data_IF_006141048974
#
_entry.id   IF_006141048974
#
_cell.length_a   1.000
_cell.length_b   1.000
_cell.length_c   1.000
_cell.angle_alpha   90.00
_cell.angle_beta   90.00
_cell.angle_gamma   90.00
#
_symmetry.space_group_name_H-M   'P 1'
#
loop_
_entity.id
_entity.type
_entity.pdbx_description
1 polymer ?
#
# COMPACT_ATOMS: atom_id res chain seq x y z
N UNK A 1 20.72 -0.19 20.27
CA UNK A 1 21.54 -1.18 19.25
C UNK A 1 22.42 -2.06 19.90
N UNK A 2 23.03 -2.30 20.91
CA UNK A 2 23.89 -2.86 21.18
C UNK A 2 23.50 -4.36 21.33
N UNK A 3 22.48 -4.51 22.05
CA UNK A 3 21.35 -5.93 21.66
C UNK A 3 21.34 -6.91 20.68
N UNK A 4 21.11 -6.02 19.80
CA UNK A 4 20.82 -6.09 18.23
C UNK A 4 21.89 -6.94 17.56
N UNK A 5 22.89 -6.21 17.76
CA UNK A 5 24.55 -6.75 17.20
C UNK A 5 24.66 -8.04 17.78
N UNK A 6 24.85 -8.04 19.13
CA UNK A 6 24.97 -9.08 20.23
C UNK A 6 23.97 -10.36 19.89
N UNK A 7 22.98 -10.15 19.88
CA UNK A 7 21.55 -11.35 19.31
C UNK A 7 22.56 -11.56 18.13
N UNK A 8 22.79 -10.65 16.88
CA UNK A 8 23.28 -11.33 15.43
C UNK A 8 24.43 -12.20 15.12
N UNK A 9 25.24 -11.69 16.19
CA UNK A 9 26.46 -12.33 16.34
C UNK A 9 26.42 -13.83 17.45
N UNK A 10 25.41 -13.74 17.94
CA UNK A 10 25.59 -15.27 18.63
C UNK A 10 24.32 -15.91 17.75
N UNK A 11 23.76 -15.55 17.00
CA UNK A 11 22.85 -16.52 15.85
C UNK A 11 23.83 -16.44 14.57
N UNK A 12 24.79 -16.29 14.39
CA UNK A 12 25.79 -16.63 13.16
C UNK A 12 26.76 -17.13 14.04
N UNK A 13 27.16 -17.15 14.89
CA UNK A 13 28.13 -18.58 15.72
C UNK A 13 27.79 -19.89 16.09
N UNK A 14 26.07 -19.51 16.52
CA UNK A 14 25.43 -20.94 16.11
C UNK A 14 24.92 -21.64 15.18
N UNK A 15 25.04 -20.92 13.76
CA UNK A 15 25.14 -21.31 13.11
C UNK A 15 26.23 -22.29 12.60
N UNK A 16 27.20 -21.30 12.06
CA UNK A 16 28.83 -22.12 12.07
C UNK A 16 29.40 -23.06 13.11
N UNK A 17 28.58 -23.14 14.43
CA UNK A 17 28.98 -24.10 15.34
C UNK A 17 28.16 -25.07 14.38
N UNK A 18 27.16 -25.08 13.88
CA UNK A 18 26.38 -26.38 13.13
C UNK A 18 26.97 -27.07 11.97
N UNK A 19 27.03 -25.73 11.18
CA UNK A 19 27.55 -26.31 9.68
C UNK A 19 28.53 -25.38 9.63
N UNK A 20 29.90 -25.66 9.94
CA UNK A 20 31.21 -25.05 9.53
C UNK A 20 31.58 -24.73 8.15
N UNK A 21 30.98 -25.76 7.14
CA UNK A 21 31.50 -25.67 5.51
C UNK A 21 30.32 -23.75 5.18
N UNK A 22 29.59 -23.40 5.40
CA UNK A 22 28.93 -22.77 5.17
C UNK A 22 28.95 -21.05 5.25
N UNK A 23 29.37 -20.66 4.51
CA UNK A 23 29.91 -19.27 4.27
C UNK A 23 29.08 -18.30 4.61
N UNK A 24 29.07 -17.99 5.96
CA UNK A 24 27.84 -16.84 5.99
C UNK A 24 28.49 -15.48 6.74
N UNK A 25 27.27 -14.26 6.05
CA UNK A 25 27.51 -13.34 6.48
C UNK A 25 26.64 -12.63 7.18
N UNK A 26 27.48 -11.60 8.13
CA UNK A 26 25.91 -11.04 9.46
C UNK A 26 26.28 -9.71 9.55
N UNK A 27 25.00 -9.03 8.92
CA UNK A 27 25.26 -7.29 8.86
C UNK A 27 23.66 -6.70 9.58
N UNK A 28 24.22 -5.77 10.72
CA UNK A 28 23.45 -4.83 11.11
C UNK A 28 22.68 -3.86 10.68
N UNK A 29 21.34 -3.97 10.69
CA UNK A 29 20.41 -2.92 9.85
C UNK A 29 19.76 -2.10 10.39
N UNK A 30 19.04 -1.12 9.61
CA UNK A 30 17.94 0.08 10.85
C UNK A 30 16.87 -1.15 11.18
N UNK A 31 16.71 -2.25 10.68
CA UNK A 31 15.53 -2.90 11.39
C UNK A 31 15.63 -4.09 12.24
N UNK A 32 17.31 -4.31 12.54
CA UNK A 32 17.38 -5.53 13.31
C UNK A 32 18.88 -6.11 12.80
N UNK A 33 18.93 -7.46 12.05
CA UNK A 33 20.16 -7.55 11.11
C UNK A 33 19.35 -8.64 10.37
N UNK A 34 20.44 -9.11 9.29
CA UNK A 34 20.38 -10.18 8.37
C UNK A 34 21.26 -11.14 8.38
N UNK A 35 21.24 -12.02 7.90
CA UNK A 35 22.00 -13.43 7.37
C UNK A 35 22.43 -13.62 6.11
N UNK A 36 23.54 -13.69 5.50
CA UNK A 36 23.31 -13.89 3.92
C UNK A 36 24.08 -15.07 3.83
N UNK A 37 23.76 -15.91 2.73
CA UNK A 37 24.66 -16.98 2.07
C UNK A 37 24.63 -16.86 0.90
N UNK A 38 25.70 -17.67 0.25
CA UNK A 38 25.77 -17.63 -1.32
C UNK A 38 24.62 -17.40 -2.25
N UNK A 39 23.31 -18.15 -1.61
CA UNK A 39 21.97 -18.46 -2.35
C UNK A 39 21.00 -17.64 -1.84
N UNK A 40 20.92 -17.17 -0.62
CA UNK A 40 19.74 -16.67 0.41
C UNK A 40 19.90 -15.41 1.14
N UNK A 41 19.07 -14.54 1.43
CA UNK A 41 19.19 -13.90 2.49
C UNK A 41 17.92 -13.80 3.62
N UNK A 42 18.10 -13.94 4.72
CA UNK A 42 17.23 -14.05 5.77
C UNK A 42 17.34 -12.78 6.55
N UNK A 43 16.02 -11.44 6.73
CA UNK A 43 16.54 -10.46 7.34
C UNK A 43 15.38 -10.57 8.49
N UNK A 44 16.35 -10.33 9.85
CA UNK A 44 15.20 -10.44 11.07
C UNK A 44 15.12 -9.60 11.16
N UNK A 45 14.05 -8.72 11.43
CA UNK A 45 12.85 -7.55 11.62
C UNK A 45 12.80 -7.96 13.42
N UNK A 46 13.57 -6.95 14.30
CA UNK A 46 13.55 -6.96 15.76
C UNK A 46 12.47 -6.37 16.29
N UNK A 47 11.67 -6.76 17.19
CA UNK A 47 10.37 -5.86 17.93
C UNK A 47 10.64 -6.62 19.10
N UNK A 48 9.47 -5.69 20.26
CA UNK A 48 9.10 -5.53 21.26
C UNK A 48 8.04 -5.66 21.74
N UNK A 49 7.50 -6.02 22.84
CA UNK A 49 6.34 -6.46 24.01
C UNK A 49 5.93 -4.91 23.66
N UNK A 50 4.24 -5.08 23.95
CA UNK A 50 3.45 -4.23 23.81
C UNK A 50 3.82 -3.00 25.25
N UNK A 51 4.11 -3.19 25.88
CA UNK A 51 4.77 -2.95 27.65
C UNK A 51 5.51 -1.79 26.98
N UNK A 52 7.16 -2.49 26.66
CA UNK A 52 8.08 -1.59 26.43
C UNK A 52 8.16 -0.53 25.34
N UNK A 53 7.04 -0.60 24.21
CA UNK A 53 6.97 0.74 23.50
C UNK A 53 6.67 1.68 23.91
N UNK A 54 6.25 1.86 25.24
CA UNK A 54 5.97 3.21 26.29
C UNK A 54 7.21 3.77 26.50
N UNK A 55 8.51 2.49 26.65
CA UNK A 55 9.44 3.14 27.48
C UNK A 55 10.17 2.94 26.68
N UNK A 56 10.37 3.35 25.43
CA UNK A 56 10.98 3.77 24.33
C UNK A 56 12.11 4.59 24.58
N UNK A 57 13.34 4.45 24.76
CA UNK A 57 14.78 5.48 24.77
C UNK A 57 14.99 5.92 23.13
N UNK A 58 14.53 6.75 22.59
CA UNK A 58 15.25 7.54 20.62
C UNK A 58 16.86 7.59 21.24
N UNK A 59 17.34 7.35 22.28
CA UNK A 59 18.81 7.41 22.25
C UNK A 59 19.70 6.30 22.21
N UNK A 60 18.87 5.08 22.92
CA UNK A 60 19.09 3.76 23.11
C UNK A 60 18.65 2.83 22.07
N UNK A 61 17.44 2.92 22.08
CA UNK A 61 16.25 1.32 21.29
C UNK A 61 16.17 2.15 19.62
N UNK A 62 15.59 1.09 19.02
CA UNK A 62 15.05 0.92 17.33
C UNK A 62 14.41 2.12 17.27
N UNK A 63 13.90 2.97 16.19
CA UNK A 63 13.45 3.55 15.97
C UNK A 63 11.58 2.98 16.52
N UNK A 64 10.34 3.85 17.00
CA UNK A 64 9.34 2.95 17.29
C UNK A 64 8.38 2.74 16.36
N UNK A 65 8.65 3.30 14.93
CA UNK A 65 8.15 3.57 13.66
C UNK A 65 8.69 1.63 13.05
N UNK A 66 9.93 1.78 12.89
CA UNK A 66 10.71 0.15 12.77
C UNK A 66 10.09 -1.21 13.74
N UNK A 67 10.19 -1.13 15.08
CA UNK A 67 9.31 -1.85 15.90
C UNK A 67 7.77 -2.31 15.70
N UNK A 68 6.73 -0.87 15.00
CA UNK A 68 5.79 -1.10 14.95
C UNK A 68 5.33 -1.99 13.82
N UNK A 69 6.35 -1.81 12.73
CA UNK A 69 6.34 -2.29 11.36
C UNK A 69 6.64 -3.60 11.33
N UNK A 70 7.54 -4.01 12.46
CA UNK A 70 7.43 -5.21 12.64
C UNK A 70 6.92 -6.14 13.11
N UNK A 71 6.04 -5.35 14.24
CA UNK A 71 4.97 -6.28 14.85
C UNK A 71 3.52 -6.09 13.99
N UNK A 72 3.76 -4.82 12.75
CA UNK A 72 2.59 -4.95 11.92
C UNK A 72 2.60 -6.06 11.32
N UNK A 73 3.83 -6.65 10.36
CA UNK A 73 4.15 -8.00 9.43
C UNK A 73 3.54 -8.81 10.07
N UNK A 74 3.60 -9.31 11.26
CA UNK A 74 3.08 -10.54 12.34
C UNK A 74 2.26 -10.42 12.45
N UNK A 75 1.20 -9.49 12.53
CA UNK A 75 -0.47 -9.29 12.12
C UNK A 75 -0.90 -9.58 10.91
N UNK A 76 0.52 -9.05 9.84
CA UNK A 76 -0.41 -9.29 8.37
C UNK A 76 -0.29 -11.07 7.96
N UNK A 77 1.04 -11.30 8.35
CA UNK A 77 1.41 -13.31 8.08
C UNK A 77 0.15 -13.67 8.54
N UNK A 78 -0.05 -13.70 10.07
CA UNK A 78 -1.04 -14.10 10.62
C UNK A 78 -2.40 -13.69 9.94
N UNK A 79 -3.15 -12.48 9.30
CA UNK A 79 -4.04 -12.49 9.10
C UNK A 79 -4.32 -12.82 7.58
N UNK A 80 -3.06 -13.15 6.88
CA UNK A 80 -3.05 -13.59 5.34
C UNK A 80 -3.17 -15.08 5.47
N UNK A 81 -2.40 -15.88 6.05
CA UNK A 81 -2.43 -17.10 6.57
C UNK A 81 -4.15 -17.48 6.80
N UNK A 82 -4.90 -17.14 7.51
CA UNK A 82 -6.19 -17.36 7.74
C UNK A 82 -7.22 -16.63 6.79
N UNK A 83 -6.67 -15.92 5.98
CA UNK A 83 -7.99 -15.44 5.04
C UNK A 83 -7.31 -15.56 3.55
N UNK A 84 -6.06 -15.30 3.18
CA UNK A 84 -5.49 -14.94 2.20
C UNK A 84 -4.32 -16.83 1.58
N UNK A 85 -4.73 -17.79 2.20
CA UNK A 85 -4.50 -18.86 1.39
C UNK A 85 -4.64 -19.64 0.07
N UNK A 86 -6.38 -19.12 -0.50
CA UNK A 86 -6.93 -18.88 -1.27
C UNK A 86 -5.54 -19.33 -2.61
N UNK A 87 -5.30 -20.48 -3.48
CA UNK A 87 -4.15 -20.26 -4.32
C UNK A 87 -4.24 -19.22 -5.12
N UNK A 88 -5.41 -18.42 -5.76
CA UNK A 88 -5.53 -17.40 -6.43
C UNK A 88 -5.02 -16.26 -6.08
N UNK A 89 -4.94 -15.71 -4.64
CA UNK A 89 -4.63 -14.84 -4.18
C UNK A 89 -2.82 -14.61 -4.38
N UNK A 90 -2.18 -15.66 -4.00
CA UNK A 90 -0.58 -15.45 -3.84
C UNK A 90 -0.53 -15.45 -5.43
N UNK A 91 -1.21 -15.34 -6.51
CA UNK A 91 -0.84 -15.82 -8.03
C UNK A 91 -0.90 -14.31 -8.53
N UNK A 92 -2.14 -13.74 -8.28
CA UNK A 92 -2.44 -12.43 -8.12
C UNK A 92 -1.61 -11.11 -7.77
N UNK A 93 -1.20 -11.11 -6.61
CA UNK A 93 -0.43 -10.51 -6.14
C UNK A 93 1.48 -11.26 -6.19
N UNK A 94 1.91 -10.66 -7.32
CA UNK A 94 3.02 -10.89 -7.84
C UNK A 94 4.27 -10.49 -6.67
N UNK A 95 4.92 -11.58 -6.15
CA UNK A 95 6.03 -11.73 -5.12
C UNK A 95 6.11 -10.46 -4.91
N UNK A 96 6.58 -9.02 -4.19
CA UNK A 96 6.76 -7.81 -4.14
C UNK A 96 8.43 -8.41 -4.81
N UNK A 97 9.29 -7.62 -5.73
CA UNK A 97 10.03 -8.00 -6.17
C UNK A 97 10.79 -6.66 -6.06
N UNK A 98 11.27 -6.09 -4.89
CA UNK A 98 12.28 -5.49 -4.52
C UNK A 98 11.53 -3.80 -4.44
N UNK A 99 11.07 -3.67 -3.26
CA UNK A 99 10.80 -1.61 -2.95
C UNK A 99 12.07 -1.35 -3.43
N UNK A 100 12.38 -0.75 -5.21
CA UNK A 100 12.96 0.28 -5.25
C UNK A 100 13.23 1.68 -3.86
N UNK A 101 14.03 1.80 -3.50
CA UNK A 101 14.51 2.33 -2.43
C UNK A 101 13.84 4.43 -2.47
N UNK A 102 13.61 4.69 -3.52
CA UNK A 102 13.28 5.83 -3.35
C UNK A 102 11.34 5.95 -4.07
N UNK A 103 10.99 6.53 -2.77
CA UNK A 103 9.23 6.54 -2.37
C UNK A 103 8.62 7.51 -3.76
N UNK A 104 9.81 8.23 -4.37
CA UNK A 104 9.51 9.63 -5.38
C UNK A 104 9.29 8.26 -6.89
N UNK A 105 10.22 7.33 -6.82
CA UNK A 105 10.21 6.53 -7.93
C UNK A 105 9.16 5.63 -7.55
N UNK A 106 7.90 5.91 -7.89
CA UNK A 106 7.05 4.72 -8.14
C UNK A 106 7.78 4.56 -9.20
N UNK A 107 8.22 3.43 -9.70
CA UNK A 107 8.50 3.14 -11.12
C UNK A 107 7.65 3.19 -12.19
N UNK A 108 7.88 3.97 -13.19
CA UNK A 108 7.21 3.54 -14.87
C UNK A 108 6.77 1.91 -14.49
N UNK A 109 6.71 1.72 -13.74
CA UNK A 109 6.32 -0.17 -13.40
C UNK A 109 5.96 -0.49 -14.60
N UNK A 110 6.05 -1.43 -15.63
CA UNK A 110 5.63 -1.78 -16.66
C UNK A 110 4.23 -2.70 -15.99
N UNK A 111 3.21 -2.13 -16.63
CA UNK A 111 1.73 -2.17 -15.92
C UNK A 111 1.15 -3.56 -15.37
N UNK A 112 2.06 -4.27 -15.43
CA UNK A 112 2.09 -5.72 -14.66
C UNK A 112 2.08 -5.68 -13.09
N UNK A 113 2.80 -4.52 -12.66
CA UNK A 113 3.34 -3.71 -11.50
C UNK A 113 2.98 -2.70 -10.19
N UNK A 114 1.73 -2.87 -11.02
CA UNK A 114 1.00 -1.92 -9.61
C UNK A 114 0.83 -3.17 -8.56
N UNK A 115 1.33 -2.96 -7.33
CA UNK A 115 2.02 -3.63 -6.40
C UNK A 115 0.54 -3.59 -5.51
N UNK A 116 -0.25 -4.74 -6.28
CA UNK A 116 -1.98 -4.79 -5.53
C UNK A 116 -1.54 -5.66 -4.18
N UNK A 117 -2.07 -4.37 -2.61
CA UNK A 117 -1.64 -4.47 -1.81
C UNK A 117 -2.48 -5.87 -1.81
N UNK A 118 -1.80 -6.73 -0.20
CA UNK A 118 -2.21 -8.01 0.01
C UNK A 118 -3.89 -8.35 -0.04
N UNK A 119 -4.46 -6.70 0.74
CA UNK A 119 -5.85 -6.74 1.25
C UNK A 119 -6.54 -6.13 -0.31
N UNK A 120 -6.53 -5.75 -1.06
CA UNK A 120 -6.31 -5.36 -2.13
C UNK A 120 -6.82 -6.93 -2.97
N UNK A 121 -5.87 -7.86 -3.27
CA UNK A 121 -6.22 -8.89 -3.79
C UNK A 121 -6.75 -10.04 -3.32
N UNK A 122 -7.02 -10.05 -1.61
CA UNK A 122 -8.44 -10.88 -1.52
C UNK A 122 -9.42 -10.05 -1.57
N UNK A 123 -9.66 -8.74 -1.41
CA UNK A 123 -10.69 -8.00 -1.86
C UNK A 123 -11.31 -8.21 -2.94
N UNK A 124 -10.48 -8.37 -4.16
CA UNK A 124 -11.07 -8.81 -5.91
C UNK A 124 -11.69 -10.04 -6.02
N UNK A 125 -11.07 -11.10 -5.19
CA UNK A 125 -10.88 -12.47 -4.90
C UNK A 125 -11.92 -12.96 -3.91
N UNK A 126 -12.64 -12.44 -2.76
CA UNK A 126 -13.24 -12.85 -1.95
C UNK A 126 -14.62 -12.22 -1.94
N UNK A 127 -14.35 -10.93 -1.90
CA UNK A 127 -15.37 -9.89 -1.25
C UNK A 127 -16.70 -9.57 -2.84
N UNK A 128 -17.33 -10.96 -3.24
CA UNK A 128 -18.27 -11.03 -4.28
C UNK A 128 -19.71 -11.57 -3.61
N UNK A 129 -20.94 -11.29 -4.18
CA UNK A 129 -21.86 -12.50 -3.89
C UNK A 129 -22.17 -13.89 -3.77
N UNK A 130 -21.47 -14.64 -4.63
CA UNK A 130 -21.63 -15.87 -4.86
C UNK A 130 -20.24 -16.28 -3.35
N UNK A 131 -19.66 -15.57 -2.66
CA UNK A 131 -18.86 -16.12 -1.52
C UNK A 131 -18.02 -17.15 -1.54
N UNK A 132 -17.70 -17.14 -3.31
CA UNK A 132 -16.83 -18.69 -3.87
C UNK A 132 -15.41 -17.37 -4.40
N UNK A 133 -14.52 -18.58 -4.28
CA UNK A 133 -12.93 -17.37 -4.99
C UNK A 133 -13.24 -16.97 -6.82
N UNK A 134 -13.33 -15.70 -7.31
CA UNK A 134 -13.71 -15.76 -8.35
C UNK A 134 -12.19 -16.63 -8.84
N UNK A 135 -12.25 -16.81 -10.10
CA UNK A 135 -11.14 -17.32 -11.59
C UNK A 135 -10.31 -16.46 -11.36
N UNK A 136 -9.17 -16.39 -11.43
CA UNK A 136 -7.40 -15.64 -11.67
C UNK A 136 -7.80 -14.62 -12.63
N UNK A 137 -8.27 -14.70 -13.97
CA UNK A 137 -8.85 -13.69 -14.81
C UNK A 137 -9.83 -12.89 -14.75
N UNK A 138 -11.19 -13.45 -13.93
CA UNK A 138 -11.69 -12.50 -13.22
C UNK A 138 -11.78 -11.95 -12.59
N UNK A 139 -10.63 -12.12 -11.30
CA UNK A 139 -10.31 -11.18 -10.21
C UNK A 139 -8.89 -10.40 -10.69
N UNK A 140 -8.33 -10.83 -11.41
CA UNK A 140 -7.26 -10.13 -12.40
C UNK A 140 -7.82 -8.33 -12.82
N UNK A 141 -8.87 -8.86 -13.66
CA UNK A 141 -10.17 -7.73 -14.59
C UNK A 141 -10.56 -6.84 -13.26
N UNK A 142 -11.10 -7.52 -12.15
CA UNK A 142 -11.75 -7.04 -11.14
C UNK A 142 -10.77 -5.87 -10.26
N UNK A 143 -9.62 -6.34 -10.31
CA UNK A 143 -8.69 -5.13 -9.22
C UNK A 143 -8.49 -4.52 -10.32
N UNK A 144 -8.01 -4.52 -11.45
CA UNK A 144 -7.99 -2.98 -12.15
C UNK A 144 -9.29 -2.17 -12.49
N UNK A 145 -10.56 -2.70 -12.12
CA UNK A 145 -11.46 -2.31 -12.45
C UNK A 145 -11.89 -1.31 -11.48
N UNK A 146 -11.45 -1.80 -10.35
CA UNK A 146 -11.93 -1.11 -8.79
C UNK A 146 -11.04 0.44 -8.73
N UNK A 147 -9.56 -0.25 -9.03
CA UNK A 147 -8.68 0.77 -8.86
C UNK A 147 -9.35 1.68 -10.30
N UNK A 148 -9.25 1.47 -11.25
CA UNK A 148 -10.08 2.18 -12.36
C UNK A 148 -11.39 3.21 -11.82
N UNK A 149 -12.33 2.95 -10.95
CA UNK A 149 -13.52 3.25 -10.71
C UNK A 149 -13.34 4.11 -9.38
N UNK A 150 -11.92 4.42 -9.01
CA UNK A 150 -11.51 5.28 -7.81
C UNK A 150 -11.35 4.62 -6.51
N UNK A 151 -11.31 3.08 -6.18
CA UNK A 151 -10.99 2.62 -4.48
C UNK A 151 -9.95 3.41 -3.73
N UNK A 152 -8.82 3.82 -4.71
CA UNK A 152 -7.90 4.51 -3.75
C UNK A 152 -7.74 6.15 -3.94
N UNK A 153 -9.16 6.91 -4.14
CA UNK A 153 -9.16 8.26 -4.28
C UNK A 153 -10.23 8.63 -3.17
N UNK A 154 -9.88 9.92 -3.08
CA UNK A 154 -9.87 10.72 -1.47
C UNK A 154 -11.81 10.44 -1.77
N UNK A 155 -12.26 10.82 -0.46
CA UNK A 155 -13.69 10.42 -0.44
C UNK A 155 -14.04 8.72 -0.65
N UNK A 156 -13.20 7.95 -1.43
CA UNK A 156 -13.32 6.25 -0.79
C UNK A 156 -13.68 6.04 0.30
N UNK A 157 -14.43 5.24 0.28
CA UNK A 157 -14.07 4.46 1.99
C UNK A 157 -13.03 3.16 2.08
N UNK A 158 -12.60 3.02 0.80
CA UNK A 158 -11.01 2.33 0.13
C UNK A 158 -11.11 0.36 0.85
N UNK A 159 -9.96 -0.11 1.30
CA UNK A 159 -9.80 -1.06 1.97
C UNK A 159 -9.78 -0.79 3.47
N UNK A 160 -10.33 -0.62 4.52
CA UNK A 160 -10.21 -0.72 5.82
C UNK A 160 -8.87 -1.76 6.09
N UNK A 161 -8.04 -1.72 6.28
CA UNK A 161 -6.45 -2.41 6.91
C UNK A 161 -7.27 -3.60 8.40
N UNK A 162 -7.39 -4.52 7.98
CA UNK A 162 -8.19 -6.13 8.94
C UNK A 162 -6.76 -6.46 10.19
N UNK A 163 -6.05 -5.47 9.79
CA UNK A 163 -4.92 -5.60 11.18
C UNK A 163 -4.31 -4.75 12.02
N UNK A 164 -5.00 -3.27 11.65
CA UNK A 164 -5.00 -2.49 12.26
C UNK A 164 -6.42 -2.17 13.27
N UNK A 165 -6.07 -1.32 14.54
CA UNK A 165 -7.08 -1.10 15.30
C UNK A 165 -7.50 0.38 14.99
N UNK A 166 -8.83 -0.25 14.55
CA UNK A 166 -10.00 1.03 13.94
C UNK A 166 -10.19 1.06 12.45
N UNK A 167 -10.89 2.48 11.82
CA UNK A 167 -11.01 2.26 10.29
C UNK A 167 -10.15 3.16 9.66
N UNK A 168 -8.74 2.18 9.99
CA UNK A 168 -7.67 2.95 9.02
C UNK A 168 -7.89 2.44 7.41
N UNK A 169 -7.46 3.39 6.55
CA UNK A 169 -7.90 3.10 5.28
C UNK A 169 -6.25 3.03 4.30
N UNK A 170 -6.15 1.95 3.56
CA UNK A 170 -4.71 1.36 3.49
C UNK A 170 -3.63 2.41 2.53
N UNK A 171 -4.85 3.02 2.12
CA UNK A 171 -4.98 4.17 0.79
C UNK A 171 -4.42 5.24 1.55
N UNK A 172 -4.08 5.85 2.47
CA UNK A 172 -4.13 7.57 2.99
C UNK A 172 -2.39 7.30 3.15
N UNK A 173 -1.94 5.91 3.32
CA UNK A 173 -0.06 6.20 3.04
C UNK A 173 0.46 6.43 1.79
N UNK A 174 -0.48 6.51 0.72
CA UNK A 174 0.03 7.10 -0.60
C UNK A 174 -0.80 8.62 -0.55
N UNK A 175 0.44 9.02 -1.19
CA UNK A 175 0.24 11.25 -1.93
C UNK A 175 -0.94 11.06 -2.53
N UNK A 176 -2.02 12.16 -2.71
CA UNK A 176 -2.79 12.34 -3.26
C UNK A 176 -2.42 12.16 -5.28
N UNK A 177 -0.87 13.05 -5.40
CA UNK A 177 -0.58 12.58 -6.64
C UNK A 177 -0.58 11.46 -6.66
N UNK A 178 -0.33 10.13 -6.11
CA UNK A 178 0.40 8.69 -6.43
C UNK A 178 -1.12 8.13 -6.19
N UNK A 179 -1.99 8.35 -5.49
CA UNK A 179 -3.54 8.13 -5.77
C UNK A 179 -4.03 8.22 -7.00
N UNK A 180 -3.67 9.59 -7.68
CA UNK A 180 -4.44 9.79 -9.31
C UNK A 180 -3.57 9.35 -9.93
N UNK A 181 -2.25 8.98 -10.12
CA UNK A 181 -1.26 8.27 -10.85
C UNK A 181 -1.76 6.45 -10.85
N UNK A 182 -1.93 5.80 -9.49
CA UNK A 182 -2.85 4.74 -9.44
C UNK A 182 -4.22 4.54 -10.35
N UNK A 183 -4.33 5.40 -10.08
CA UNK A 183 -6.21 5.60 -10.66
C UNK A 183 -6.11 5.46 -12.28
N UNK A 184 -5.51 6.42 -12.80
CA UNK A 184 -5.38 7.11 -14.42
C UNK A 184 -4.72 5.17 -15.09
N UNK A 185 -3.67 5.17 -14.61
CA UNK A 185 -3.14 4.04 -14.75
C UNK A 185 -3.72 3.01 -14.90
N UNK A 186 -4.60 2.50 -13.83
CA UNK A 186 -5.60 1.06 -13.99
C UNK A 186 -6.95 1.76 -14.41
N UNK A 187 -7.26 2.64 -14.95
CA UNK A 187 -8.09 3.45 -16.34
C UNK A 187 -7.60 2.91 -17.47
N UNK A 188 -6.56 3.28 -17.70
CA UNK A 188 -5.52 3.00 -19.34
C UNK A 188 -5.56 1.44 -19.55
N UNK A 189 -4.81 0.73 -18.47
CA UNK A 189 -4.89 -0.90 -18.60
C UNK A 189 -6.19 -1.79 -18.33
N UNK A 190 -7.66 -1.01 -17.78
CA UNK A 190 -8.77 -1.91 -18.37
C UNK A 190 -9.06 -1.71 -19.71
N UNK A 191 -8.79 -0.68 -20.09
CA UNK A 191 -9.12 -0.37 -21.59
C UNK A 191 -8.51 -1.32 -22.40
N UNK A 192 -7.14 -1.16 -22.15
CA UNK A 192 -6.03 -2.28 -23.16
C UNK A 192 -6.05 -3.62 -22.88
N UNK A 193 -7.07 -4.11 -21.43
CA UNK A 193 -6.83 -5.30 -21.16
C UNK A 193 -8.83 -6.08 -21.91
N UNK A 194 -9.37 -5.09 -22.21
CA UNK A 194 -10.74 -4.91 -23.15
C UNK A 194 -10.90 -4.94 -24.40
N UNK A 195 -9.76 -4.53 -24.39
CA UNK A 195 -9.16 -4.53 -26.60
C UNK A 195 -7.91 -6.37 -26.74
N UNK A 196 -8.19 -6.62 -25.76
CA UNK A 196 -7.16 -8.13 -26.07
C UNK A 196 -5.80 -7.93 -25.80
N UNK A 197 -5.19 -6.79 -24.81
CA UNK A 197 -3.68 -6.66 -24.73
C UNK A 197 -3.41 -7.39 -23.48
N UNK A 198 -3.93 -8.04 -22.90
CA UNK A 198 -3.22 -8.89 -21.60
C UNK A 198 -2.09 -9.51 -22.13
N UNK A 199 -1.01 -10.32 -23.27
CA UNK A 199 0.16 -10.58 -23.04
C UNK A 199 1.28 -9.07 -22.61
N UNK A 200 0.91 -8.04 -23.24
CA UNK A 200 1.85 -6.89 -22.96
C UNK A 200 1.54 -6.49 -21.26
N UNK A 201 0.32 -6.48 -20.93
CA UNK A 201 -0.02 -6.43 -19.22
C UNK A 201 0.72 -7.07 -18.57
N UNK A 202 0.82 -8.31 -19.15
CA UNK A 202 1.48 -9.25 -18.40
C UNK A 202 2.64 -9.33 -18.28
N UNK A 203 3.76 -8.58 -19.11
CA UNK A 203 5.08 -8.81 -19.81
C UNK A 203 5.41 -9.96 -20.53
N UNK A 204 4.84 -10.77 -21.19
CA UNK A 204 4.94 -11.79 -22.28
C UNK A 204 5.88 -11.17 -23.70
N UNK A 205 5.31 -9.88 -23.69
CA UNK A 205 5.97 -9.22 -25.30
C UNK A 205 6.54 -7.95 -25.29
N UNK A 206 7.37 -8.05 -24.32
CA UNK A 206 8.38 -6.96 -24.09
C UNK A 206 7.76 -6.06 -22.97
N UNK A 207 8.60 -4.90 -23.51
CA UNK A 207 8.38 -3.94 -22.72
C UNK A 207 6.93 -3.44 -22.67
N UNK A 208 6.18 -2.78 -21.66
CA UNK A 208 4.77 -2.40 -21.54
C UNK A 208 4.77 -1.03 -21.14
N UNK A 209 5.93 -0.60 -20.12
CA UNK A 209 6.21 0.96 -20.00
C UNK A 209 4.87 1.97 -20.28
N UNK A 210 5.60 1.74 -21.71
CA UNK A 210 5.02 2.81 -22.83
C UNK A 210 3.13 2.74 -22.80
N UNK A 211 2.43 1.48 -22.36
CA UNK A 211 1.17 1.84 -22.88
C UNK A 211 0.25 2.68 -21.94
N UNK A 212 0.68 2.96 -20.25
CA UNK A 212 0.52 4.00 -19.69
C UNK A 212 0.75 5.55 -20.00
N UNK A 213 1.22 6.16 -20.90
CA UNK A 213 1.96 6.83 -21.38
C UNK A 213 1.72 7.22 -23.26
N UNK A 214 1.55 6.65 -23.61
CA UNK A 214 1.26 6.65 -25.39
C UNK A 214 0.03 6.29 -25.55
N UNK A 215 -0.32 6.47 -27.29
CA UNK A 215 -1.72 6.06 -27.80
C UNK A 215 -0.84 4.63 -28.31
N UNK A 216 -1.92 4.05 -28.33
CA UNK A 216 -1.83 2.71 -28.68
C UNK A 216 -2.79 1.88 -29.52
N UNK A 217 -2.63 1.23 -30.45
CA UNK A 217 -4.08 0.67 -31.45
C UNK A 217 -3.97 -0.61 -30.86
N UNK A 218 -5.18 -1.30 -30.57
CA UNK A 218 -5.15 -2.44 -30.41
C UNK A 218 -6.83 -2.86 -31.30
N UNK A 219 -6.45 -3.63 -32.53
CA UNK A 219 -7.74 -4.44 -33.23
C UNK A 219 -8.36 -3.36 -33.95
N UNK A 220 -7.14 -1.97 -34.47
CA UNK A 220 -8.35 -1.01 -34.80
C UNK A 220 -8.90 0.32 -34.52
N UNK A 221 -8.86 0.03 -32.54
CA UNK A 221 -9.37 0.74 -31.28
C UNK A 221 -8.18 1.71 -30.98
N UNK A 222 -7.86 3.03 -31.42
CA UNK A 222 -6.91 3.78 -31.05
C UNK A 222 -7.43 3.94 -29.05
N UNK A 223 -6.19 3.45 -28.17
CA UNK A 223 -6.30 3.84 -26.79
C UNK A 223 -5.50 5.09 -26.70
N UNK A 224 -6.13 6.42 -26.01
CA UNK A 224 -5.37 7.62 -25.63
C UNK A 224 -5.28 7.43 -24.14
N UNK A 225 -3.98 7.06 -23.52
CA UNK A 225 -4.06 7.18 -22.11
C UNK A 225 -4.73 8.41 -20.86
N UNK A 226 -4.77 7.71 -20.25
CA UNK A 226 -5.70 8.67 -18.94
C UNK A 226 -4.73 9.41 -18.45
N UNK A 227 -4.93 10.68 -18.02
CA UNK A 227 -3.95 11.73 -17.78
C UNK A 227 -4.15 12.11 -16.28
N UNK A 228 -3.05 12.57 -15.94
CA UNK A 228 -2.93 12.76 -14.13
C UNK A 228 -4.11 14.43 -14.35
N UNK A 229 -5.04 13.94 -13.41
CA UNK A 229 -6.16 15.27 -12.96
C UNK A 229 -6.04 15.82 -11.72
N UNK A 230 -4.67 15.75 -11.30
CA UNK A 230 -4.41 15.88 -9.44
C UNK A 230 -3.92 17.12 -9.96
N UNK A 231 -3.65 18.25 -9.24
CA UNK A 231 -3.57 19.80 -9.43
C UNK A 231 -3.01 19.94 -7.47
N UNK A 232 -1.85 20.17 -7.53
CA UNK A 232 -0.74 21.01 -6.51
C UNK A 232 -1.97 22.06 -5.89
N UNK A 233 -2.89 22.08 -4.53
CA UNK A 233 -3.11 23.68 -4.33
C UNK A 233 -2.17 24.89 -4.34
N UNK A 234 -2.49 25.77 -4.45
CA UNK A 234 -1.41 26.80 -4.56
C UNK A 234 -0.92 27.46 -3.26
N UNK A 235 0.47 26.99 -2.83
CA UNK A 235 0.84 27.52 -1.83
C UNK A 235 0.38 28.34 -1.18
N UNK A 236 -0.36 28.37 -0.35
CA UNK A 236 -0.75 29.90 0.44
C UNK A 236 0.77 30.81 1.16
N UNK A 237 0.82 31.46 0.50
CA UNK A 237 1.48 32.42 1.27
C UNK A 237 1.56 32.80 2.86
N UNK A 238 2.44 32.54 3.42
CA UNK A 238 1.84 32.38 5.26
C UNK A 238 1.77 33.88 5.67
N UNK A 239 0.59 34.08 6.23
CA UNK A 239 0.04 35.51 6.08
C UNK A 239 -1.74 35.43 5.96
N UNK A 240 -2.20 34.42 5.68
CA UNK A 240 -3.92 34.58 5.25
C UNK A 240 -4.81 33.72 6.35
N UNK A 241 -4.15 33.61 7.24
CA UNK A 241 -4.89 32.60 8.36
C UNK A 241 -5.63 33.52 9.56
N UNK A 242 -6.07 34.40 9.33
CA UNK A 242 -6.96 35.67 10.13
C UNK A 242 -8.05 35.99 9.65
N UNK A 243 -8.91 35.37 8.92
CA UNK A 243 -10.52 36.05 8.83
C UNK A 243 -11.52 35.04 8.31
N UNK A 244 -11.31 34.02 7.90
CA UNK A 244 -12.29 33.13 8.14
C UNK A 244 -13.27 32.11 9.43
N UNK A 245 -12.59 32.73 10.31
CA UNK A 245 -13.15 32.07 11.03
C UNK A 245 -14.22 32.40 12.43
N UNK A 246 -15.11 33.60 12.09
CA UNK A 246 -16.36 34.20 12.43
C UNK A 246 -17.67 33.36 12.33
N UNK A 247 -17.63 32.29 13.26
CA UNK A 247 -18.81 31.83 13.45
C UNK A 247 -20.33 32.86 13.78
N UNK A 248 -21.00 33.43 13.06
CA UNK A 248 -21.58 34.60 13.25
C UNK A 248 -22.93 33.59 14.58
N UNK A 249 -22.97 34.28 15.83
CA UNK A 249 -23.80 33.90 16.89
C UNK A 249 -24.93 33.80 16.46
N UNK A 250 -25.96 32.86 16.45
CA UNK A 250 -27.19 32.72 16.59
C UNK A 250 -28.45 33.78 17.42
N UNK A 251 -29.08 34.78 16.47
CA UNK A 251 -29.49 35.42 17.06
C UNK A 251 -30.81 34.82 16.97
N UNK A 252 -31.65 34.73 18.94
CA UNK A 252 -32.86 34.47 19.11
C UNK A 252 -33.84 34.99 18.58
N UNK A 253 -34.98 34.05 17.86
CA UNK A 253 -36.01 34.53 17.44
C UNK A 253 -36.87 34.86 18.76
N UNK A 254 -36.93 35.93 19.64
CA UNK A 254 -38.17 36.56 20.47
C UNK A 254 -39.58 36.87 19.19
N UNK A 255 -40.56 35.58 20.01
CA UNK A 255 -41.78 35.44 19.72
C UNK A 255 -42.63 36.57 20.62
N UNK A 256 -42.84 37.66 19.75
CA UNK A 256 -44.14 38.64 20.21
C UNK A 256 -45.50 38.30 19.98
N UNK A 257 -45.94 37.56 20.95
CA UNK A 257 -47.35 37.24 21.26
C UNK A 257 -47.96 38.38 21.81
N UNK A 258 -48.36 39.41 20.79
CA UNK A 258 -49.22 40.62 20.87
C UNK A 258 -50.80 40.02 21.85
N UNK A 259 -51.36 40.48 22.93
CA UNK A 259 -52.13 40.23 23.99
C UNK A 259 -52.97 41.67 22.78
N UNK A 260 -54.18 41.32 23.21
CA UNK A 260 -55.58 41.94 22.58
C UNK A 260 -56.96 41.23 23.76
N UNK A 261 -56.83 41.92 24.23
CA UNK A 261 -58.40 42.24 25.51
C UNK A 261 -59.61 42.66 24.74
N UNK A 262 -59.59 41.84 24.04
CA UNK A 262 -61.56 42.02 24.91
C UNK A 262 -62.34 40.58 25.10
#
# INVERSE_FOLDING_TARGET
VEAVAALGNKVVESLRAQDPGEVLTMLTNETGFEISSADATVKILITTVPPNLRKLDPELHLDIKVLQSALAAIRHARWFEENASQSTIPILIPSQQDPDPDPSRVPAAPPALIPVPVPQGHYAVMNNPTRQPLALNVAYRRCLQILAAGLFLPGSVGITDPCESGNFRVHTVMTLEQQDMVCYTAQTLVRILSHGGYRKILGQEGDASYLASEMSTWDGVIVTPSEKAYEKPPEKKEGEEEEENQEEPAAGEEEESMETQE
#
